data_IF_967817796247
#
_entry.id   IF_967817796247
#
_cell.length_a   1.000
_cell.length_b   1.000
_cell.length_c   1.000
_cell.angle_alpha   90.00
_cell.angle_beta   90.00
_cell.angle_gamma   90.00
#
_symmetry.space_group_name_H-M   'P 1'
#
loop_
_entity.id
_entity.type
_entity.pdbx_description
1 polymer ?
#
# COMPACT_ATOMS: atom_id res chain seq x y z
N UNK A 1 -17.03 -21.39 10.92
CA UNK A 1 -18.69 -21.48 12.04
C UNK A 1 -18.72 -20.13 11.69
N UNK A 2 -20.11 -19.81 11.42
CA UNK A 2 -21.04 -18.53 11.38
C UNK A 2 -20.86 -17.59 12.83
N UNK A 3 -20.08 -16.64 12.58
CA UNK A 3 -19.59 -15.84 14.30
C UNK A 3 -21.72 -15.68 14.30
N UNK A 4 -22.29 -16.04 15.62
CA UNK A 4 -23.82 -15.72 15.66
C UNK A 4 -23.43 -14.75 16.88
N UNK A 5 -23.29 -13.51 16.21
CA UNK A 5 -23.19 -12.30 17.17
C UNK A 5 -24.51 -11.33 16.82
N UNK A 6 -25.34 -10.98 17.69
CA UNK A 6 -26.13 -10.05 17.42
C UNK A 6 -25.96 -8.97 16.92
N UNK A 7 -25.12 -8.62 16.09
CA UNK A 7 -24.74 -7.39 15.24
C UNK A 7 -24.40 -7.68 13.85
N UNK A 8 -24.48 -8.48 13.34
CA UNK A 8 -24.33 -9.17 12.17
C UNK A 8 -25.30 -8.67 11.07
N UNK A 9 -24.92 -7.89 10.25
CA UNK A 9 -25.88 -7.32 9.25
C UNK A 9 -25.69 -8.12 7.74
N UNK A 10 -26.21 -8.95 7.48
CA UNK A 10 -25.98 -9.83 5.99
C UNK A 10 -27.11 -9.25 4.66
N UNK A 11 -26.14 -8.66 3.61
CA UNK A 11 -26.79 -8.35 2.86
C UNK A 11 -26.15 -8.94 1.72
N UNK A 12 -26.93 -8.90 0.59
CA UNK A 12 -27.11 -10.02 -0.49
C UNK A 12 -26.45 -8.55 -1.69
N UNK A 13 -26.78 -7.59 -1.20
CA UNK A 13 -26.21 -6.42 -2.44
C UNK A 13 -26.73 -4.95 -1.52
N UNK A 14 -26.03 -3.70 -1.60
CA UNK A 14 -26.23 -2.51 -0.81
C UNK A 14 -26.33 -1.60 -2.71
N UNK A 15 -27.09 -1.03 -3.02
CA UNK A 15 -27.14 -0.43 -3.90
C UNK A 15 -28.21 1.04 -3.49
N UNK A 16 -26.80 2.12 -3.39
CA UNK A 16 -26.96 3.51 -2.98
C UNK A 16 -27.18 4.20 -4.32
N UNK A 17 -28.36 5.04 -4.63
CA UNK A 17 -28.71 5.88 -5.76
C UNK A 17 -28.89 7.39 -4.53
N UNK A 18 -27.83 8.29 -4.17
CA UNK A 18 -28.09 9.64 -3.38
C UNK A 18 -27.54 10.74 -4.58
N UNK A 19 -28.10 11.38 -4.53
CA UNK A 19 -28.00 12.98 -5.38
C UNK A 19 -27.14 13.70 -4.27
N UNK A 20 -26.40 13.91 -4.76
CA UNK A 20 -24.86 15.10 -4.40
C UNK A 20 -25.25 16.32 -4.94
N UNK A 21 -25.34 17.30 -4.35
CA UNK A 21 -26.13 18.70 -4.35
C UNK A 21 -24.57 19.37 -5.39
N UNK A 22 -23.42 18.88 -5.10
CA UNK A 22 -22.48 19.55 -5.48
C UNK A 22 -21.90 19.12 -6.96
N UNK A 23 -22.16 17.94 -6.94
CA UNK A 23 -22.05 17.22 -8.41
C UNK A 23 -23.35 17.88 -9.76
N UNK A 24 -24.62 17.53 -8.71
CA UNK A 24 -25.70 18.69 -9.84
C UNK A 24 -25.32 19.82 -9.90
N UNK A 25 -24.74 20.28 -9.06
CA UNK A 25 -25.01 21.77 -9.14
C UNK A 25 -23.68 22.15 -10.20
N UNK A 26 -22.83 21.09 -10.17
CA UNK A 26 -21.20 21.49 -10.93
C UNK A 26 -21.56 20.29 -11.83
N UNK A 27 -21.97 20.52 -12.76
CA UNK A 27 -21.97 19.32 -14.22
C UNK A 27 -20.54 19.08 -15.03
N UNK A 28 -20.11 18.24 -15.01
CA UNK A 28 -19.00 18.25 -15.90
C UNK A 28 -19.39 18.79 -17.18
N UNK A 29 -18.19 19.45 -17.88
CA UNK A 29 -18.34 20.45 -19.25
C UNK A 29 -18.20 19.12 -20.21
N UNK A 30 -17.82 17.97 -19.96
CA UNK A 30 -18.16 16.93 -21.24
C UNK A 30 -17.46 15.58 -21.26
N UNK A 31 -17.36 14.43 -21.58
CA UNK A 31 -17.10 13.36 -21.40
C UNK A 31 -15.58 13.40 -21.11
N UNK A 32 -14.79 14.38 -21.57
CA UNK A 32 -13.34 14.41 -21.45
C UNK A 32 -13.04 15.13 -20.26
N UNK A 33 -13.99 15.45 -19.05
CA UNK A 33 -13.31 15.78 -17.87
C UNK A 33 -14.16 14.70 -16.62
N UNK A 34 -13.42 14.82 -15.76
CA UNK A 34 -14.12 14.16 -14.17
C UNK A 34 -13.44 14.85 -13.11
N UNK A 35 -14.38 14.61 -11.86
CA UNK A 35 -14.06 15.29 -10.64
C UNK A 35 -12.72 14.96 -9.71
N UNK A 36 -12.63 15.52 -9.15
CA UNK A 36 -11.22 15.41 -8.06
C UNK A 36 -11.95 15.77 -6.77
N UNK A 37 -11.69 15.08 -5.90
CA UNK A 37 -11.10 13.89 -5.54
C UNK A 37 -11.49 12.70 -6.52
N UNK A 38 -10.70 12.08 -7.48
CA UNK A 38 -11.23 10.84 -8.21
C UNK A 38 -11.67 9.63 -7.56
N UNK A 39 -10.98 9.56 -6.02
CA UNK A 39 -11.43 8.58 -5.01
C UNK A 39 -11.70 9.62 -3.91
N UNK A 40 -12.94 9.77 -3.65
CA UNK A 40 -13.46 10.68 -2.60
C UNK A 40 -13.26 9.95 -0.83
N UNK A 41 -12.58 10.11 0.09
CA UNK A 41 -12.45 9.39 1.04
C UNK A 41 -11.04 9.56 1.67
N UNK A 42 -11.14 8.49 3.17
CA UNK A 42 -9.67 8.89 3.62
C UNK A 42 -8.90 7.97 2.98
N UNK A 43 -7.66 8.03 2.08
CA UNK A 43 -6.70 7.67 1.50
C UNK A 43 -5.77 8.17 1.23
N UNK A 44 -4.80 7.88 2.61
CA UNK A 44 -3.25 8.57 2.96
C UNK A 44 -2.14 7.93 2.23
N UNK A 45 -1.52 8.88 1.95
CA UNK A 45 -0.06 8.11 1.24
C UNK A 45 -0.43 7.09 -0.10
N UNK A 46 -1.03 7.40 -0.93
CA UNK A 46 -1.31 6.90 -1.89
C UNK A 46 0.18 6.88 -2.77
N UNK A 47 0.06 4.83 -3.32
CA UNK A 47 1.40 4.54 -3.92
C UNK A 47 0.63 3.63 -5.15
N UNK A 48 1.10 3.68 -6.43
CA UNK A 48 0.85 3.62 -7.63
C UNK A 48 1.60 2.30 -8.73
N UNK A 49 1.13 1.63 -8.88
CA UNK A 49 2.44 0.73 -9.73
C UNK A 49 1.12 0.35 -11.61
N UNK A 50 2.04 0.01 -12.38
CA UNK A 50 1.87 -0.20 -13.68
C UNK A 50 1.83 -1.80 -14.01
N UNK A 51 2.03 -2.67 -14.89
CA UNK A 51 2.90 -4.44 -15.44
C UNK A 51 2.91 -3.65 -16.63
N UNK A 52 2.90 -2.42 -17.25
CA UNK A 52 2.46 -2.25 -18.68
C UNK A 52 1.89 -2.80 -19.65
N UNK A 53 0.66 -3.31 -19.38
CA UNK A 53 -0.40 -4.09 -20.04
C UNK A 53 -1.77 -3.34 -20.25
N UNK A 54 -1.38 -1.99 -19.43
CA UNK A 54 -2.78 -1.12 -19.38
C UNK A 54 -3.67 -1.65 -17.85
N UNK A 55 -2.83 -2.10 -16.89
CA UNK A 55 -3.12 -2.27 -15.78
C UNK A 55 -2.36 -1.28 -14.71
N UNK A 56 -3.89 -0.53 -13.63
CA UNK A 56 -3.15 -0.21 -12.52
C UNK A 56 -3.33 -0.23 -11.16
N UNK A 57 -2.27 -0.50 -10.70
CA UNK A 57 -2.96 -0.78 -9.08
C UNK A 57 -2.23 0.44 -8.15
N UNK A 58 -3.12 0.78 -7.64
CA UNK A 58 -3.48 1.66 -6.14
C UNK A 58 -3.45 1.36 -4.89
N UNK A 59 -2.51 1.23 -4.28
CA UNK A 59 -2.25 1.27 -2.78
C UNK A 59 -2.40 2.20 -1.81
N UNK A 60 -2.98 2.88 -0.73
CA UNK A 60 -2.91 3.20 0.62
C UNK A 60 -2.30 2.33 1.54
N UNK A 61 -1.99 3.97 3.04
CA UNK A 61 -1.73 3.33 4.46
C UNK A 61 -3.24 3.23 5.36
N UNK A 62 -3.09 2.14 5.81
CA UNK A 62 -4.36 2.16 6.93
C UNK A 62 -3.96 2.13 8.06
N UNK A 63 -3.03 2.57 8.88
CA UNK A 63 -2.44 2.26 10.29
C UNK A 63 -3.33 1.52 10.69
N UNK A 64 -3.46 1.03 12.28
CA UNK A 64 -4.09 0.29 12.91
C UNK A 64 -5.69 -0.40 12.42
N UNK A 65 -6.28 0.35 11.31
CA UNK A 65 -7.24 -0.62 10.47
C UNK A 65 -6.94 -1.88 10.24
N UNK A 66 -7.84 -2.79 10.11
CA UNK A 66 -8.06 -4.07 9.55
C UNK A 66 -9.15 -4.00 9.01
N UNK A 67 -9.26 -4.95 7.53
CA UNK A 67 -7.92 -5.21 6.63
C UNK A 67 -7.38 -4.50 6.27
N UNK A 68 -5.89 -4.41 6.38
CA UNK A 68 -4.33 -3.68 6.00
C UNK A 68 -4.48 -3.62 4.93
N UNK A 69 -3.99 -2.41 3.92
CA UNK A 69 -3.89 -1.63 2.53
C UNK A 69 -4.45 -2.23 2.02
N UNK A 70 -6.09 -1.56 1.54
CA UNK A 70 -6.74 -1.38 0.52
C UNK A 70 -5.79 -1.73 -0.84
N UNK A 71 -6.70 -2.30 -2.20
CA UNK A 71 -5.75 -2.28 -2.96
C UNK A 71 -6.92 -2.01 -4.32
N UNK A 72 -6.75 -1.10 -5.09
CA UNK A 72 -7.50 -0.67 -5.86
C UNK A 72 -6.89 -0.68 -7.59
N UNK A 73 -7.84 -0.82 -8.19
CA UNK A 73 -7.64 -1.59 -10.01
C UNK A 73 -8.36 -0.64 -10.51
N UNK A 74 -7.23 -0.05 -11.54
CA UNK A 74 -8.00 0.82 -12.69
C UNK A 74 -7.64 0.60 -14.13
N UNK A 75 -8.12 0.83 -15.09
CA UNK A 75 -7.49 0.69 -16.40
C UNK A 75 -7.60 1.79 -17.27
N UNK A 76 -8.02 2.81 -16.61
CA UNK A 76 -7.66 4.52 -17.38
C UNK A 76 -7.38 5.44 -16.21
N UNK A 77 -6.79 4.95 -14.94
CA UNK A 77 -6.40 6.00 -13.85
C UNK A 77 -7.43 7.15 -13.46
N UNK A 78 -9.23 7.03 -13.62
CA UNK A 78 -9.96 7.59 -13.87
C UNK A 78 -11.04 6.66 -12.62
N UNK A 79 -11.14 5.51 -13.24
CA UNK A 79 -12.25 4.58 -12.97
C UNK A 79 -11.59 3.90 -11.90
N UNK A 80 -11.50 3.51 -10.66
CA UNK A 80 -10.88 2.98 -9.63
C UNK A 80 -12.05 1.89 -8.91
N UNK A 81 -11.80 0.69 -9.12
CA UNK A 81 -12.20 -0.28 -8.25
C UNK A 81 -12.05 -1.04 -6.87
N UNK A 82 -11.80 -0.71 -5.90
CA UNK A 82 -11.74 -1.63 -5.20
C UNK A 82 -11.53 -3.19 -5.24
N UNK A 83 -10.54 -3.66 -4.82
CA UNK A 83 -10.43 -5.54 -5.28
C UNK A 83 -10.21 -5.79 -4.52
N UNK A 84 -9.72 -5.22 -3.51
CA UNK A 84 -8.96 -6.13 -1.79
C UNK A 84 -8.64 -5.46 -1.28
N UNK A 85 -7.65 -6.21 -0.54
CA UNK A 85 -6.54 -5.59 0.68
C UNK A 85 -5.23 -6.94 0.55
N UNK A 86 -4.39 -6.19 0.16
CA UNK A 86 -3.31 -6.60 0.66
C UNK A 86 -2.80 -7.31 2.01
N UNK A 87 -3.14 -6.73 2.98
CA UNK A 87 -3.09 -7.30 4.19
C UNK A 87 -4.62 -7.10 4.69
N UNK A 88 -4.46 -9.10 4.71
CA UNK A 88 -5.95 -9.23 5.14
C UNK A 88 -5.67 -10.63 6.16
N UNK A 89 -4.75 -11.17 6.09
CA UNK A 89 -4.41 -12.34 7.04
C UNK A 89 -3.69 -11.50 8.59
N UNK A 90 -4.17 -12.29 9.51
CA UNK A 90 -3.67 -11.79 10.71
C UNK A 90 -1.69 -11.85 10.81
N UNK A 91 -1.68 -13.07 9.91
CA UNK A 91 -0.23 -13.23 10.18
C UNK A 91 0.60 -12.41 9.31
N UNK A 92 -0.12 -11.13 8.55
CA UNK A 92 0.75 -10.67 7.81
C UNK A 92 0.65 -9.14 8.51
N UNK A 93 -0.32 -9.01 9.97
CA UNK A 93 -0.42 -8.17 10.89
C UNK A 93 0.66 -8.08 11.90
N UNK A 94 1.64 -8.58 12.41
CA UNK A 94 2.16 -8.45 13.69
C UNK A 94 2.38 -7.44 14.33
N UNK A 95 2.52 -7.37 15.74
CA UNK A 95 2.50 -6.61 16.55
C UNK A 95 1.59 -5.55 16.54
N UNK A 96 -0.16 -5.59 16.34
CA UNK A 96 -0.40 -4.26 16.25
C UNK A 96 -1.46 -3.99 17.49
N UNK A 97 -1.46 -4.79 18.53
CA UNK A 97 -2.15 -5.16 19.96
C UNK A 97 -1.57 -3.73 20.28
N UNK A 98 -2.35 -3.03 21.09
CA UNK A 98 -1.89 -1.84 21.82
C UNK A 98 -0.90 -0.74 21.01
N UNK A 99 -1.38 -0.55 19.68
CA UNK A 99 -0.85 0.54 19.05
C UNK A 99 -1.97 1.52 19.00
N UNK A 100 -1.45 2.70 18.95
CA UNK A 100 -2.67 4.16 19.11
C UNK A 100 -2.84 3.96 17.17
N UNK A 101 -4.08 4.70 17.14
CA UNK A 101 -5.13 5.07 16.31
C UNK A 101 -4.21 5.46 15.05
N UNK A 102 -2.95 6.41 15.25
CA UNK A 102 -2.13 6.62 14.14
C UNK A 102 -0.47 5.80 13.69
N UNK A 103 -0.65 4.46 15.11
CA UNK A 103 0.31 3.59 14.33
C UNK A 103 0.01 3.13 13.23
N UNK A 104 0.58 1.90 13.21
CA UNK A 104 0.29 0.81 12.46
C UNK A 104 0.78 0.38 11.10
N UNK A 105 0.25 0.32 10.23
CA UNK A 105 0.46 0.09 9.02
C UNK A 105 1.22 1.70 7.87
N UNK A 106 1.93 1.93 7.80
CA UNK A 106 2.50 3.34 7.24
C UNK A 106 2.57 3.60 5.78
N UNK A 107 2.89 4.13 4.95
CA UNK A 107 2.89 4.45 3.81
C UNK A 107 3.57 3.40 2.71
N UNK A 108 2.35 2.57 2.13
CA UNK A 108 2.89 1.32 1.59
C UNK A 108 3.26 1.81 0.00
N UNK A 109 4.77 1.20 -0.70
CA UNK A 109 4.76 1.43 -1.73
C UNK A 109 5.08 0.23 -2.55
N UNK A 110 3.97 0.01 -3.41
CA UNK A 110 3.32 -0.81 -4.52
C UNK A 110 4.26 -0.61 -5.81
N UNK A 111 4.82 -1.85 -6.24
CA UNK A 111 5.85 -1.53 -7.79
C UNK A 111 5.92 -3.40 -8.32
N UNK A 112 5.48 -2.65 -9.05
CA UNK A 112 5.91 -4.10 -10.47
C UNK A 112 6.76 -4.27 -11.00
N UNK A 113 8.16 -5.45 -10.43
CA UNK A 113 8.97 -5.92 -11.21
C UNK A 113 8.90 -6.82 -12.33
N UNK A 114 9.27 -6.04 -13.71
CA UNK A 114 9.52 -6.65 -15.47
C UNK A 114 9.78 -8.05 -15.39
N UNK A 115 10.86 -8.16 -14.47
CA UNK A 115 12.09 -8.62 -14.98
C UNK A 115 11.37 -10.38 -14.46
N UNK A 116 10.65 -10.74 -13.21
CA UNK A 116 10.25 -11.56 -12.64
C UNK A 116 8.70 -11.92 -12.55
N UNK A 117 7.92 -10.68 -13.13
CA UNK A 117 6.80 -10.47 -13.52
C UNK A 117 5.97 -10.62 -11.79
N UNK A 118 6.58 -9.87 -10.94
CA UNK A 118 5.68 -10.21 -9.58
C UNK A 118 6.08 -8.77 -9.40
N UNK A 119 4.86 -8.56 -8.35
CA UNK A 119 4.02 -7.13 -7.53
C UNK A 119 4.92 -7.11 -6.16
N UNK A 120 5.10 -6.45 -5.87
CA UNK A 120 5.84 -6.05 -4.30
C UNK A 120 5.08 -5.11 -3.70
N UNK A 121 4.80 -5.14 -2.30
CA UNK A 121 4.45 -3.75 -1.54
C UNK A 121 5.39 -3.96 -0.82
N UNK A 122 5.88 -2.82 0.06
CA UNK A 122 6.93 -3.01 0.84
C UNK A 122 5.96 -1.70 1.63
N UNK A 123 6.36 -1.93 3.20
CA UNK A 123 5.70 -0.52 3.73
C UNK A 123 6.60 -0.50 5.12
N UNK A 124 6.16 0.06 6.36
CA UNK A 124 6.39 -0.21 8.16
C UNK A 124 5.53 -0.31 8.53
N UNK A 125 5.68 -1.40 9.16
CA UNK A 125 4.85 -1.48 10.29
C UNK A 125 5.39 -0.70 12.12
N UNK A 126 5.32 -0.06 13.06
CA UNK A 126 5.43 1.06 13.35
C UNK A 126 5.63 -0.23 14.89
N UNK A 127 5.16 -0.99 14.78
CA UNK A 127 5.18 -2.29 15.96
C UNK A 127 5.95 -2.96 15.55
N UNK A 128 6.77 -3.37 14.32
CA UNK A 128 7.60 -4.36 13.99
C UNK A 128 8.75 -4.05 12.85
N UNK A 129 8.54 -2.85 12.44
CA UNK A 129 9.73 -2.29 11.01
C UNK A 129 9.27 -2.47 9.84
N UNK A 130 10.12 -2.11 9.10
CA UNK A 130 10.02 -2.46 7.50
C UNK A 130 9.87 -4.04 7.12
N UNK A 131 8.92 -4.33 6.61
CA UNK A 131 8.64 -5.66 5.44
C UNK A 131 8.31 -5.30 4.15
N UNK A 132 8.10 -6.59 3.31
CA UNK A 132 7.76 -6.23 2.38
C UNK A 132 6.52 -7.83 1.99
N UNK A 133 5.56 -7.76 0.93
CA UNK A 133 5.22 -9.13 0.61
C UNK A 133 4.85 -8.69 -0.71
N UNK A 134 4.87 -10.16 -1.35
CA UNK A 134 4.55 -10.42 -3.18
C UNK A 134 3.77 -11.55 -3.48
N UNK A 135 3.14 -11.18 -4.72
CA UNK A 135 2.73 -11.75 -5.52
C UNK A 135 3.05 -11.71 -6.91
N UNK A 136 2.25 -12.77 -7.88
CA UNK A 136 2.54 -12.85 -9.30
C UNK A 136 0.79 -12.50 -9.96
N UNK A 137 -0.12 -12.67 -8.57
CA UNK A 137 -1.83 -12.47 -9.08
C UNK A 137 -2.01 -10.98 -8.03
N UNK A 138 -2.34 -9.81 -8.61
CA UNK A 138 -3.22 -8.93 -7.42
C UNK A 138 -4.18 -9.07 -7.07
N UNK A 139 -4.83 -10.11 -7.73
CA UNK A 139 -6.01 -9.95 -7.34
C UNK A 139 -6.31 -11.77 -6.20
N UNK A 140 -5.28 -11.75 -6.29
CA UNK A 140 -4.88 -13.55 -5.44
C UNK A 140 -4.55 -12.99 -3.91
N UNK A 141 -4.01 -13.90 -3.36
CA UNK A 141 -3.34 -14.03 -2.15
C UNK A 141 -1.59 -13.06 -2.55
N UNK A 142 -1.59 -12.36 -1.17
CA UNK A 142 -0.10 -11.97 -0.77
C UNK A 142 0.44 -12.78 -0.09
N UNK A 143 1.65 -12.99 -0.31
CA UNK A 143 3.08 -14.14 0.61
C UNK A 143 2.65 -13.43 1.87
N UNK A 144 3.25 -14.12 2.88
CA UNK A 144 3.59 -13.74 4.11
C UNK A 144 4.45 -12.41 4.38
N UNK A 145 4.58 -11.99 5.42
CA UNK A 145 5.33 -10.80 5.57
C UNK A 145 7.00 -11.33 5.37
N UNK A 146 8.16 -10.39 4.80
CA UNK A 146 9.51 -10.65 4.68
C UNK A 146 9.50 -9.71 5.04
N UNK A 147 10.27 -10.01 6.47
CA UNK A 147 10.90 -8.87 7.32
C UNK A 147 12.27 -8.34 6.67
N UNK A 148 12.52 -7.05 6.76
CA UNK A 148 13.53 -5.77 6.24
C UNK A 148 14.34 -5.82 7.74
N UNK A 149 15.12 -6.31 8.60
CA UNK A 149 15.54 -6.15 9.92
C UNK A 149 16.64 -4.94 9.50
N UNK A 150 17.27 -4.72 8.65
CA UNK A 150 18.64 -3.84 8.33
C UNK A 150 17.91 -2.88 8.01
N UNK A 151 16.94 -2.99 7.19
CA UNK A 151 16.55 -1.56 6.69
C UNK A 151 16.09 -0.77 7.88
N UNK A 152 16.82 0.17 8.56
CA UNK A 152 15.92 1.20 9.52
C UNK A 152 14.98 2.38 8.89
N UNK A 153 14.50 3.02 9.71
CA UNK A 153 13.57 4.32 9.27
C UNK A 153 11.79 4.06 8.74
N UNK A 154 11.46 4.96 8.02
CA UNK A 154 10.35 4.83 7.47
C UNK A 154 9.97 4.84 6.26
N UNK A 155 8.79 4.44 5.24
CA UNK A 155 8.52 4.60 4.47
C UNK A 155 9.38 4.43 2.74
N UNK A 156 9.71 3.08 2.86
CA UNK A 156 10.44 1.99 2.15
C UNK A 156 9.70 2.15 0.50
N UNK A 157 10.50 2.47 -0.48
CA UNK A 157 9.90 1.94 -1.73
C UNK A 157 11.06 1.03 -2.51
N UNK A 158 10.35 0.44 -3.75
CA UNK A 158 11.45 -0.62 -4.65
C UNK A 158 11.83 0.47 -5.77
N UNK A 159 12.91 -0.25 -6.31
CA UNK A 159 12.61 0.37 -7.91
C UNK A 159 13.67 -0.40 -8.66
N UNK A 160 12.92 -1.32 -9.47
CA UNK A 160 13.55 -1.99 -10.62
C UNK A 160 13.72 -1.94 -11.58
N UNK A 161 15.29 -1.97 -11.79
CA UNK A 161 16.27 -0.98 -13.21
C UNK A 161 15.65 -1.92 -14.40
N UNK A 162 15.94 -1.13 -15.57
CA UNK A 162 16.30 -1.78 -16.93
C UNK A 162 17.47 -3.19 -16.84
N UNK A 163 18.43 -2.88 -16.23
CA UNK A 163 19.47 -4.15 -16.50
C UNK A 163 19.09 -5.07 -15.18
N UNK A 164 18.06 -5.05 -14.49
CA UNK A 164 17.60 -6.24 -13.54
C UNK A 164 18.02 -6.27 -12.16
N UNK A 165 18.74 -5.05 -11.96
CA UNK A 165 19.25 -4.22 -10.43
C UNK A 165 17.62 -4.26 -9.71
N UNK A 166 17.68 -4.56 -8.65
CA UNK A 166 16.61 -3.45 -7.78
C UNK A 166 17.39 -2.55 -6.67
N UNK A 167 16.67 -2.02 -6.35
CA UNK A 167 17.19 -0.76 -4.80
C UNK A 167 15.83 -0.37 -4.37
N UNK A 168 15.68 -0.52 -2.92
CA UNK A 168 15.12 -0.12 -1.47
C UNK A 168 15.94 1.35 -1.49
N UNK A 169 14.72 2.10 -1.25
CA UNK A 169 15.01 3.90 -1.22
C UNK A 169 13.86 3.85 0.47
N UNK A 170 14.83 4.71 1.26
CA UNK A 170 13.96 4.79 2.32
C UNK A 170 14.13 6.34 2.69
N UNK A 171 13.21 6.72 4.02
CA UNK A 171 13.41 7.88 4.70
C UNK A 171 14.18 7.38 6.17
N UNK A 172 15.09 7.62 6.85
CA UNK A 172 16.01 7.41 7.82
C UNK A 172 16.28 8.67 8.91
N UNK A 173 17.04 8.07 9.77
CA UNK A 173 17.42 9.22 10.84
C UNK A 173 18.14 9.94 10.03
N UNK A 174 19.32 11.66 10.56
CA UNK A 174 20.00 12.01 10.39
C UNK A 174 21.60 10.83 10.50
N UNK A 175 22.59 11.60 9.70
CA UNK A 175 23.78 9.91 9.54
C UNK A 175 24.49 10.21 11.28
N UNK A 176 24.96 8.78 11.34
CA UNK A 176 24.95 8.83 12.85
C UNK A 176 24.43 9.24 13.98
N UNK A 177 22.95 9.20 13.70
CA UNK A 177 21.85 9.92 14.72
C UNK A 177 22.77 11.34 15.43
N UNK A 178 23.12 11.84 14.27
CA UNK A 178 23.56 13.38 14.58
C UNK A 178 23.09 14.38 13.80
N UNK A 179 21.75 14.20 14.21
CA UNK A 179 20.83 15.75 13.49
C UNK A 179 21.22 17.08 13.81
N UNK A 180 22.07 17.72 12.66
CA UNK A 180 22.76 19.36 12.63
C UNK A 180 20.97 20.41 12.86
N UNK A 181 20.13 19.97 12.62
CA UNK A 181 18.39 20.75 12.42
C UNK A 181 17.34 20.15 13.09
N UNK A 182 16.48 20.12 13.38
CA UNK A 182 14.99 19.74 13.87
C UNK A 182 14.50 19.33 12.87
N UNK A 183 14.23 17.89 12.39
CA UNK A 183 13.45 17.26 11.89
C UNK A 183 14.85 16.63 10.48
N UNK A 184 16.35 17.30 10.57
CA UNK A 184 16.97 16.04 9.68
C UNK A 184 16.67 14.79 9.72
N UNK A 185 16.57 14.42 8.35
CA UNK A 185 16.53 13.06 7.97
C UNK A 185 17.81 12.81 6.93
N UNK A 186 16.99 11.48 6.29
CA UNK A 186 18.38 11.17 5.32
C UNK A 186 17.61 10.56 4.41
N UNK A 187 17.40 10.25 3.26
CA UNK A 187 16.68 9.25 2.24
C UNK A 187 18.45 8.18 1.87
N UNK A 188 18.52 7.21 1.80
CA UNK A 188 18.75 6.11 1.86
C UNK A 188 18.74 5.20 0.63
N UNK A 189 19.51 5.02 0.12
CA UNK A 189 19.41 4.17 -1.24
C UNK A 189 20.35 2.92 -1.17
N UNK A 190 19.88 1.56 -0.79
CA UNK A 190 20.78 0.50 -1.27
C UNK A 190 19.81 -0.34 -2.38
N UNK A 191 21.19 -1.27 -2.70
CA UNK A 191 21.04 -1.86 -3.85
C UNK A 191 20.36 -3.73 -2.80
N UNK A 192 19.30 -4.16 -3.29
CA UNK A 192 18.61 -5.19 -2.97
C UNK A 192 18.85 -6.22 -3.88
N UNK A 193 18.82 -7.68 -3.29
CA UNK A 193 18.78 -8.64 -4.16
C UNK A 193 16.97 -9.38 -4.07
N UNK A 194 16.45 -9.19 -4.97
CA UNK A 194 15.20 -9.54 -4.76
C UNK A 194 15.28 -11.01 -5.01
N UNK A 195 16.31 -11.85 -5.14
CA UNK A 195 16.36 -13.23 -5.57
C UNK A 195 16.82 -14.13 -4.09
N UNK A 196 17.26 -13.07 -2.95
CA UNK A 196 17.68 -13.52 -1.94
C UNK A 196 16.44 -14.22 -1.16
N UNK A 197 17.05 -15.08 -0.50
CA UNK A 197 16.06 -16.02 0.52
C UNK A 197 16.47 -15.07 1.53
N UNK A 198 15.97 -14.19 1.74
CA UNK A 198 16.03 -13.08 3.02
C UNK A 198 15.66 -13.99 4.20
N UNK A 199 14.74 -15.15 4.20
CA UNK A 199 15.17 -16.08 5.44
C UNK A 199 16.24 -16.51 6.10
N UNK A 200 17.45 -16.22 5.66
CA UNK A 200 18.96 -16.78 6.00
C UNK A 200 19.57 -15.61 6.40
N UNK A 201 19.02 -14.33 6.65
CA UNK A 201 19.80 -12.96 6.88
C UNK A 201 19.26 -12.80 8.73
#
# INVERSE_FOLDING_TARGET
MPVVGKSVALFDYFNYKGEDDVYISNPLPGDDYFYNPILPGWYSDPSICTNGEGDYFLAVSTFTYYPGVPLFHSKDLVNWKQVGHILNRPSQLVNMEGQHVSGGIFAPAISYNPHNKTYYMVTTNVGAGNFFVKTQDPFGEWSDPIMLPEVTGIDPSFFFDEDGKAYLVNNDDAPDNKPEYSGHRTIRVQEFDVNADLSLI
#
